data_IF_334201211008
#
_entry.id   IF_334201211008
#
_cell.length_a   1.000
_cell.length_b   1.000
_cell.length_c   1.000
_cell.angle_alpha   90.00
_cell.angle_beta   90.00
_cell.angle_gamma   90.00
#
_symmetry.space_group_name_H-M   'P 1'
#
loop_
_entity.id
_entity.type
_entity.pdbx_description
1 polymer ?
#
# COMPACT_ATOMS: atom_id res chain seq x y z
N UNK A 1 -37.10 20.66 -31.67
CA UNK A 1 -37.18 20.57 -30.29
C UNK A 1 -36.61 18.98 -29.96
N UNK A 2 -35.10 19.03 -29.61
CA UNK A 2 -34.36 17.83 -29.38
C UNK A 2 -34.15 17.59 -28.18
N UNK A 3 -34.02 16.69 -26.92
CA UNK A 3 -34.10 16.75 -26.00
C UNK A 3 -32.54 15.62 -25.74
N UNK A 4 -31.37 15.95 -26.14
CA UNK A 4 -30.51 15.03 -25.47
C UNK A 4 -30.18 15.20 -24.06
N UNK A 5 -31.33 13.61 -23.62
CA UNK A 5 -30.33 13.25 -22.01
C UNK A 5 -29.56 12.50 -22.56
N UNK A 6 -28.13 12.60 -22.59
CA UNK A 6 -26.68 12.37 -22.69
C UNK A 6 -26.47 11.60 -20.72
N UNK A 7 -27.14 10.88 -20.67
CA UNK A 7 -26.60 10.10 -19.09
C UNK A 7 -25.13 9.78 -18.75
N UNK A 8 -24.88 11.44 -17.86
CA UNK A 8 -23.61 11.44 -17.58
C UNK A 8 -24.01 10.00 -15.89
N UNK A 9 -23.68 8.62 -15.98
CA UNK A 9 -23.02 8.12 -14.71
C UNK A 9 -22.15 8.86 -14.40
N UNK A 10 -22.36 9.41 -13.11
CA UNK A 10 -21.24 9.49 -12.13
C UNK A 10 -20.95 9.24 -11.44
N UNK A 11 -19.27 8.09 -12.05
CA UNK A 11 -18.96 7.16 -11.82
C UNK A 11 -18.79 7.61 -10.42
N UNK A 12 -19.56 6.42 -9.36
CA UNK A 12 -19.13 6.47 -7.72
C UNK A 12 -17.91 7.12 -7.53
N UNK A 13 -17.71 7.90 -6.94
CA UNK A 13 -15.69 8.30 -6.61
C UNK A 13 -15.96 7.38 -5.41
N UNK A 14 -14.90 6.56 -5.84
CA UNK A 14 -13.89 5.56 -4.63
C UNK A 14 -14.14 6.30 -3.72
N UNK A 15 -14.10 5.57 -2.12
CA UNK A 15 -14.15 6.45 -1.24
C UNK A 15 -12.68 6.47 -0.86
N UNK A 16 -11.99 7.67 -0.91
CA UNK A 16 -11.05 8.17 -0.48
C UNK A 16 -10.27 6.89 0.90
N UNK A 17 -9.30 6.65 0.31
CA UNK A 17 -8.48 5.63 1.32
C UNK A 17 -7.76 6.65 2.16
N UNK A 18 -8.00 6.70 2.56
CA UNK A 18 -6.75 7.34 3.86
C UNK A 18 -6.29 6.10 5.25
N UNK A 19 -4.83 6.07 4.80
CA UNK A 19 -4.93 5.21 5.91
C UNK A 19 -3.60 5.36 6.81
N UNK A 20 -3.58 5.34 7.99
CA UNK A 20 -2.64 5.57 9.01
C UNK A 20 -2.34 4.09 9.38
N UNK A 21 -1.25 2.99 9.79
CA UNK A 21 -1.20 1.39 10.11
C UNK A 21 0.27 1.78 10.85
N UNK A 22 -0.15 1.15 11.99
CA UNK A 22 0.93 0.88 12.52
C UNK A 22 1.27 -0.90 12.76
N UNK A 23 2.43 -1.09 12.74
CA UNK A 23 2.92 -3.06 12.89
C UNK A 23 4.02 -3.38 13.76
N UNK A 24 4.41 -3.60 14.46
CA UNK A 24 5.93 -3.99 16.14
C UNK A 24 6.36 -4.82 15.01
N UNK A 25 5.79 -5.76 13.83
CA UNK A 25 6.87 -6.74 13.36
C UNK A 25 6.38 -7.16 12.12
N UNK A 26 7.01 -7.68 10.88
CA UNK A 26 6.68 -8.67 9.83
C UNK A 26 6.79 -9.41 9.65
N UNK A 27 6.14 -10.54 8.57
CA UNK A 27 7.18 -11.82 8.05
C UNK A 27 7.23 -10.84 6.58
N UNK A 28 8.11 -11.27 6.05
CA UNK A 28 8.69 -11.79 4.68
C UNK A 28 8.58 -12.79 3.92
N UNK A 29 7.76 -12.82 2.77
CA UNK A 29 8.09 -14.19 2.01
C UNK A 29 8.70 -13.79 0.75
N UNK A 30 9.42 -15.10 0.38
CA UNK A 30 10.18 -14.72 -1.20
C UNK A 30 9.46 -16.03 -1.75
N UNK A 31 9.08 -16.69 -2.80
CA UNK A 31 9.14 -16.76 -3.74
C UNK A 31 8.28 -18.15 -3.04
N UNK A 32 6.95 -17.29 -2.33
CA UNK A 32 6.10 -17.91 -1.29
C UNK A 32 6.26 -18.48 -0.50
N UNK A 33 7.68 -18.74 -0.05
CA UNK A 33 7.90 -18.96 1.03
C UNK A 33 8.52 -17.98 2.17
N UNK A 34 8.19 -18.57 3.54
CA UNK A 34 8.77 -17.56 4.77
C UNK A 34 10.53 -17.19 4.76
N UNK A 35 10.89 -15.74 4.99
CA UNK A 35 11.89 -16.24 4.50
C UNK A 35 12.93 -15.85 6.05
N UNK A 36 13.62 -17.03 6.74
CA UNK A 36 14.22 -17.06 7.85
C UNK A 36 15.40 -16.07 7.86
N UNK A 37 16.38 -15.67 8.70
CA UNK A 37 17.28 -14.82 8.60
C UNK A 37 18.04 -14.57 10.26
N UNK A 38 19.27 -14.11 10.05
CA UNK A 38 19.72 -13.86 11.52
C UNK A 38 18.91 -12.83 12.28
N UNK A 39 18.13 -11.68 11.41
CA UNK A 39 17.73 -10.81 11.86
C UNK A 39 16.02 -10.99 12.29
N UNK A 40 15.52 -12.46 12.07
CA UNK A 40 13.95 -12.88 11.95
C UNK A 40 14.14 -13.78 14.08
N UNK A 41 12.99 -14.15 14.58
CA UNK A 41 12.93 -14.85 15.48
C UNK A 41 12.74 -16.56 14.48
N UNK A 42 12.59 -17.34 15.07
CA UNK A 42 12.47 -19.35 14.76
C UNK A 42 10.96 -19.21 13.99
N UNK A 43 10.15 -18.34 13.74
CA UNK A 43 9.13 -18.06 12.82
C UNK A 43 9.02 -17.29 12.01
N UNK A 44 10.22 -16.63 11.45
CA UNK A 44 10.41 -16.10 10.49
C UNK A 44 9.87 -14.25 10.43
N UNK A 45 9.80 -13.79 11.97
CA UNK A 45 9.28 -12.60 11.70
C UNK A 45 9.80 -11.49 12.28
N UNK A 46 10.41 -10.78 11.47
CA UNK A 46 10.80 -8.85 12.19
C UNK A 46 10.29 -8.69 13.19
N UNK A 47 11.02 -8.24 14.52
CA UNK A 47 10.69 -6.99 15.21
C UNK A 47 10.88 -5.92 14.66
N UNK A 48 10.25 -5.21 14.20
CA UNK A 48 10.30 -3.76 13.77
C UNK A 48 9.25 -3.07 13.39
N UNK A 49 8.98 -1.93 14.36
CA UNK A 49 8.06 -1.11 14.18
C UNK A 49 7.89 -0.30 12.99
N UNK A 50 6.57 -0.41 12.29
CA UNK A 50 6.43 -0.03 10.74
C UNK A 50 5.41 1.01 10.60
N UNK A 51 5.72 2.00 10.31
CA UNK A 51 4.12 3.25 9.74
C UNK A 51 3.83 3.10 8.04
N UNK A 52 2.92 2.40 7.69
CA UNK A 52 2.38 2.88 6.11
C UNK A 52 1.05 3.43 6.38
N UNK A 53 1.43 4.79 5.98
CA UNK A 53 0.49 5.33 5.50
C UNK A 53 0.07 5.90 3.78
N UNK A 54 -1.37 5.69 3.63
CA UNK A 54 -1.70 6.46 2.56
C UNK A 54 -2.83 7.23 2.22
N UNK A 55 -2.05 8.51 1.30
CA UNK A 55 -2.53 9.44 1.51
C UNK A 55 -3.35 9.90 0.32
N UNK A 56 -4.16 10.29 -0.35
CA UNK A 56 -5.05 10.99 -1.51
C UNK A 56 -4.52 12.00 -2.07
N UNK A 57 -3.30 12.48 -2.19
CA UNK A 57 -2.71 13.66 -2.51
C UNK A 57 -1.77 14.07 -4.23
N UNK A 58 -2.46 13.36 -4.84
CA UNK A 58 -1.98 12.95 -6.15
C UNK A 58 -2.41 13.35 -6.98
N UNK A 59 -2.27 14.13 -8.00
CA UNK A 59 -3.73 14.89 -9.58
C UNK A 59 -4.11 13.67 -10.19
N UNK A 60 -3.32 12.65 -10.16
CA UNK A 60 -3.61 11.30 -11.08
C UNK A 60 -5.23 11.43 -10.25
N UNK A 61 -6.24 10.45 -11.00
CA UNK A 61 -7.66 10.17 -10.73
C UNK A 61 -7.67 8.92 -10.65
N UNK A 62 -8.08 8.43 -9.63
CA UNK A 62 -7.42 8.16 -7.80
C UNK A 62 -6.08 8.02 -7.95
N UNK A 63 -4.96 8.81 -7.60
CA UNK A 63 -3.74 8.19 -7.77
C UNK A 63 -3.31 8.67 -5.54
N UNK A 64 -2.67 7.62 -4.88
CA UNK A 64 -2.47 7.92 -3.87
C UNK A 64 -0.67 7.66 -3.70
N UNK A 65 -0.48 8.43 -2.66
CA UNK A 65 1.56 8.39 -2.17
C UNK A 65 1.10 7.22 -0.87
N UNK A 66 1.83 6.36 -0.97
CA UNK A 66 2.03 5.22 -0.55
C UNK A 66 3.42 5.50 0.50
N UNK A 67 3.77 5.38 1.74
CA UNK A 67 4.48 5.77 2.19
C UNK A 67 4.91 4.41 3.57
N UNK A 68 5.68 3.76 3.15
CA UNK A 68 6.70 2.85 4.60
C UNK A 68 7.91 3.09 5.41
N UNK A 69 7.76 3.24 6.40
CA UNK A 69 8.77 3.89 7.36
C UNK A 69 8.99 3.24 8.18
N UNK A 70 9.78 3.00 9.26
CA UNK A 70 10.85 2.35 10.27
C UNK A 70 9.77 3.78 11.59
N UNK A 71 9.19 3.12 12.84
CA UNK A 71 7.93 4.02 13.26
C UNK A 71 8.78 4.51 14.55
N UNK A 72 10.04 4.09 14.70
CA UNK A 72 11.19 4.46 15.74
C UNK A 72 12.01 5.92 15.26
N UNK A 73 11.78 5.90 14.07
CA UNK A 73 12.17 7.74 13.84
C UNK A 73 11.26 8.31 14.55
N UNK A 74 11.27 9.55 14.87
CA UNK A 74 9.89 10.62 15.46
C UNK A 74 9.54 11.00 13.94
N UNK A 75 8.57 10.88 13.60
CA UNK A 75 8.34 10.79 12.27
C UNK A 75 7.23 12.21 12.30
N UNK A 76 7.72 13.44 12.92
CA UNK A 76 7.52 14.75 13.06
C UNK A 76 8.32 15.31 11.67
N UNK A 77 7.34 15.39 10.05
CA UNK A 77 8.21 16.24 9.31
C UNK A 77 8.91 15.02 8.19
N UNK A 78 8.59 16.00 6.48
CA UNK A 78 8.55 15.41 5.84
C UNK A 78 10.39 14.30 5.98
N UNK A 79 9.75 13.17 5.80
CA UNK A 79 10.43 11.82 5.10
C UNK A 79 10.80 12.04 3.64
N UNK A 80 12.71 11.58 3.85
CA UNK A 80 13.01 11.81 2.38
C UNK A 80 13.06 10.85 1.86
N UNK A 81 11.62 10.08 2.49
CA UNK A 81 11.43 8.84 1.35
C UNK A 81 10.13 9.60 0.48
N UNK A 82 11.02 9.43 -0.69
CA UNK A 82 9.95 9.72 -2.06
C UNK A 82 8.45 8.42 -2.12
N UNK A 83 7.24 9.13 -1.92
CA UNK A 83 6.41 8.11 -1.87
C UNK A 83 6.18 7.43 -3.14
N UNK A 84 5.51 6.27 -2.73
CA UNK A 84 4.93 5.10 -3.93
C UNK A 84 3.61 6.01 -4.62
N UNK A 85 3.78 6.53 -5.74
CA UNK A 85 2.25 7.01 -7.06
C UNK A 85 1.88 5.30 -6.97
N UNK A 86 0.59 4.93 -6.58
CA UNK A 86 -0.58 4.12 -6.15
C UNK A 86 -1.56 4.61 -7.07
N UNK A 87 -2.38 3.35 -7.77
CA UNK A 87 -3.86 3.53 -7.97
C UNK A 87 -4.76 2.40 -7.24
N UNK A 88 -6.04 2.36 -7.09
CA UNK A 88 -6.96 1.08 -6.90
C UNK A 88 -7.25 0.60 -7.84
N UNK A 89 -6.50 -0.80 -8.02
CA UNK A 89 -7.21 -1.53 -9.28
C UNK A 89 -8.40 -2.54 -8.68
N UNK A 90 -8.57 -2.96 -7.52
CA UNK A 90 -9.64 -3.22 -7.04
C UNK A 90 -10.03 -3.17 -5.10
N UNK A 91 -11.52 -3.05 -4.66
CA UNK A 91 -11.81 -2.36 -3.61
C UNK A 91 -13.11 -2.79 -3.28
N UNK A 92 -13.17 -3.75 -2.36
CA UNK A 92 -14.52 -4.29 -1.68
C UNK A 92 -14.35 -4.37 -0.16
N UNK A 93 -15.92 -4.73 0.54
CA UNK A 93 -15.66 -4.50 2.03
C UNK A 93 -14.76 -5.29 3.17
N UNK A 94 -13.65 -6.03 2.26
CA UNK A 94 -12.49 -7.36 3.05
C UNK A 94 -11.18 -6.78 2.49
N UNK A 95 -11.50 -6.29 1.53
CA UNK A 95 -10.17 -6.10 0.62
C UNK A 95 -9.69 -4.79 -0.10
N UNK A 96 -8.88 -4.12 0.00
CA UNK A 96 -8.34 -2.83 -1.08
C UNK A 96 -7.15 -3.42 -1.76
N UNK A 97 -6.62 -3.00 -2.81
CA UNK A 97 -5.82 -3.49 -4.03
C UNK A 97 -5.37 -2.22 -4.45
N UNK A 98 -3.96 -1.61 -4.15
CA UNK A 98 -3.15 -0.42 -5.09
C UNK A 98 -2.45 -1.34 -5.57
N UNK A 99 -1.73 -0.71 -7.03
CA UNK A 99 -0.72 -1.08 -8.04
C UNK A 99 -0.17 0.36 -8.03
N UNK A 100 1.03 -0.26 -8.09
CA UNK A 100 2.28 1.24 -8.21
C UNK A 100 2.23 1.89 -10.10
N UNK A 101 2.21 3.47 -10.07
CA UNK A 101 2.10 3.81 -11.58
C UNK A 101 3.40 4.53 -11.96
N UNK A 102 3.45 5.13 -13.04
CA UNK A 102 5.08 5.80 -13.48
C UNK A 102 6.28 5.06 -13.27
N UNK A 103 7.51 5.91 -13.15
CA UNK A 103 8.75 5.38 -13.47
C UNK A 103 9.23 6.39 -12.23
N UNK A 104 10.48 5.74 -11.59
CA UNK A 104 11.54 6.48 -10.27
C UNK A 104 12.10 7.38 -10.89
N UNK A 105 12.63 8.20 -10.59
CA UNK A 105 13.74 9.38 -11.53
C UNK A 105 15.23 8.51 -11.85
N UNK A 106 15.56 7.56 -10.69
CA UNK A 106 16.83 6.84 -11.02
C UNK A 106 15.82 5.55 -11.99
N UNK A 107 15.10 5.24 -12.55
CA UNK A 107 14.62 4.49 -13.89
C UNK A 107 13.84 3.46 -13.44
N UNK A 108 13.37 2.99 -12.31
CA UNK A 108 12.69 2.14 -11.31
C UNK A 108 11.31 2.22 -11.72
N UNK A 109 10.65 0.54 -12.07
CA UNK A 109 9.05 1.23 -12.52
C UNK A 109 8.45 0.99 -11.22
N UNK A 110 7.63 1.81 -11.04
CA UNK A 110 6.29 1.68 -9.99
C UNK A 110 5.45 0.92 -10.00
N UNK A 111 5.83 0.37 -11.47
CA UNK A 111 4.35 -0.79 -11.78
C UNK A 111 4.93 -2.40 -10.76
N UNK A 112 6.29 -2.37 -10.21
CA UNK A 112 6.91 -3.19 -9.74
C UNK A 112 6.42 -3.17 -8.17
N UNK A 113 5.93 -2.05 -7.74
CA UNK A 113 5.30 -2.25 -6.54
C UNK A 113 3.63 -2.42 -6.24
N UNK A 114 3.41 -3.05 -5.49
CA UNK A 114 1.71 -3.52 -5.10
C UNK A 114 1.63 -2.98 -3.45
N UNK A 115 0.13 -2.49 -2.93
CA UNK A 115 -0.29 -2.79 -1.56
C UNK A 115 -1.55 -3.52 -1.51
N UNK A 116 -1.84 -4.63 -0.57
CA UNK A 116 -2.94 -5.05 -0.20
C UNK A 116 -3.38 -4.90 1.13
N UNK A 117 -4.45 -3.90 1.44
CA UNK A 117 -4.79 -3.68 2.89
C UNK A 117 -6.22 -5.01 2.96
N UNK A 118 -5.81 -5.27 3.99
CA UNK A 118 -7.40 -6.50 4.49
C UNK A 118 -8.26 -5.74 5.99
N UNK A 119 -8.96 -5.78 5.61
CA UNK A 119 -10.21 -5.03 6.33
C UNK A 119 -10.95 -6.16 7.34
N UNK A 120 -11.35 -5.91 8.63
CA UNK A 120 -12.18 -6.73 9.00
C UNK A 120 -13.00 -5.74 10.40
N UNK A 121 -14.59 -5.88 10.37
CA UNK A 121 -15.38 -5.19 10.62
C UNK A 121 -14.85 -3.49 10.73
N UNK A 122 -14.30 -3.06 9.17
CA UNK A 122 -14.11 -1.82 9.01
C UNK A 122 -12.79 -1.36 9.86
N UNK A 123 -11.75 -2.28 10.22
CA UNK A 123 -10.99 -2.36 10.53
C UNK A 123 -9.40 -2.78 9.92
N UNK A 124 -8.39 -2.03 10.11
CA UNK A 124 -7.45 -2.89 8.88
C UNK A 124 -6.89 -4.15 10.13
N UNK A 125 -6.67 -5.06 9.27
CA UNK A 125 -6.44 -6.22 9.94
C UNK A 125 -4.80 -6.54 10.02
N UNK A 126 -4.59 -6.28 8.49
CA UNK A 126 -3.35 -7.08 8.10
C UNK A 126 -3.24 -5.78 6.46
N UNK A 127 -1.58 -5.48 6.31
CA UNK A 127 -1.66 -5.00 5.24
C UNK A 127 -0.11 -5.64 4.63
N UNK A 128 -0.31 -5.71 3.08
CA UNK A 128 0.98 -6.87 2.64
C UNK A 128 1.38 -5.57 1.23
N UNK A 129 2.86 -5.22 1.63
CA UNK A 129 3.52 -4.52 0.73
C UNK A 129 4.02 -5.82 -0.30
N UNK A 130 4.01 -5.52 -1.60
CA UNK A 130 4.18 -6.49 -3.00
C UNK A 130 5.73 -5.63 -3.83
N UNK A 131 6.63 -7.04 -3.88
CA UNK A 131 7.73 -6.05 -4.34
C UNK A 131 7.62 -7.51 -5.76
N UNK A 132 6.83 -7.34 -7.14
CA UNK A 132 6.36 -8.36 -7.77
C UNK A 132 7.61 -8.22 -8.95
N UNK A 133 8.10 -7.66 -8.95
CA UNK A 133 9.89 -7.94 -9.30
C UNK A 133 10.87 -9.38 -9.01
N UNK A 134 10.66 -9.19 -8.03
CA UNK A 134 11.62 -10.33 -6.97
C UNK A 134 10.32 -11.61 -6.30
N UNK A 135 9.38 -11.62 -6.64
CA UNK A 135 8.15 -12.68 -5.64
C UNK A 135 8.37 -12.33 -4.36
N UNK A 136 8.19 -11.06 -4.09
CA UNK A 136 8.60 -10.61 -2.41
C UNK A 136 7.17 -9.75 -2.19
N UNK A 137 6.76 -10.79 -1.18
CA UNK A 137 5.76 -10.04 0.07
C UNK A 137 5.93 -10.07 1.58
N UNK A 138 5.24 -8.61 2.14
CA UNK A 138 6.11 -8.27 3.52
C UNK A 138 4.58 -7.98 4.10
N UNK A 139 4.32 -8.26 4.78
CA UNK A 139 3.36 -8.89 5.67
C UNK A 139 3.20 -8.00 6.66
N UNK A 140 2.50 -7.07 7.29
CA UNK A 140 2.13 -6.73 8.28
C UNK A 140 1.42 -6.48 9.04
N UNK A 141 0.85 -7.10 10.41
CA UNK A 141 -0.49 -7.66 11.14
C UNK A 141 -0.01 -6.61 12.34
N UNK A 142 -1.78 -6.12 13.04
CA UNK A 142 -1.65 -5.58 14.03
C UNK A 142 -1.02 -6.00 15.32
#
# INVERSE_FOLDING_TARGET
>A
MIKIFNLFKKARAEPPVDIDFLSSSYLRYQDKQIVISPQTDSSGRHAENTAIRVKTNMPANPGYSVFINKSDENITGDTSVMPIPMSIVHTNKYITVLKGFGVHPSGGRYSDYGLTVRWTDQKIEKIIFHLHDRDVNIEFSK
#
